data_IF_363512981195
#
_entry.id   IF_363512981195
#
_cell.length_a   1.000
_cell.length_b   1.000
_cell.length_c   1.000
_cell.angle_alpha   90.00
_cell.angle_beta   90.00
_cell.angle_gamma   90.00
#
_symmetry.space_group_name_H-M   'P 1'
#
loop_
_entity.id
_entity.type
_entity.pdbx_description
1 polymer ?
#
# COMPACT_ATOMS: atom_id res chain seq x y z
N UNK A 1 -23.87 15.71 0.50
CA UNK A 1 -22.40 15.05 0.49
C UNK A 1 -22.52 14.48 -1.10
N UNK A 2 -21.37 15.93 -2.11
CA UNK A 2 -20.51 14.67 -2.96
C UNK A 2 -20.11 13.97 -2.86
N UNK A 3 -20.04 12.79 -3.33
CA UNK A 3 -19.52 11.56 -3.48
C UNK A 3 -18.86 11.86 -4.95
N UNK A 4 -17.79 12.93 -5.35
CA UNK A 4 -17.28 13.15 -6.15
C UNK A 4 -16.07 11.91 -6.56
N UNK A 5 -16.34 11.55 -7.09
CA UNK A 5 -15.60 10.03 -7.98
C UNK A 5 -14.21 10.05 -7.02
N UNK A 6 -14.16 8.53 -6.55
CA UNK A 6 -12.90 8.05 -5.87
C UNK A 6 -12.25 7.78 -6.91
N UNK A 7 -11.14 8.71 -7.34
CA UNK A 7 -10.78 8.80 -8.82
C UNK A 7 -8.99 8.16 -8.46
N UNK A 8 -9.17 7.23 -7.42
CA UNK A 8 -7.87 6.57 -7.27
C UNK A 8 -7.35 5.22 -7.62
N UNK A 9 -8.69 4.76 -8.18
CA UNK A 9 -8.71 3.16 -8.70
C UNK A 9 -8.31 3.22 -10.11
N UNK A 10 -7.19 2.64 -10.41
CA UNK A 10 -6.71 2.16 -11.84
C UNK A 10 -7.90 1.40 -12.56
N UNK A 11 -7.75 1.74 -13.67
CA UNK A 11 -9.09 1.09 -14.41
C UNK A 11 -9.40 -0.70 -14.14
N UNK A 12 -10.21 -1.17 -14.06
CA UNK A 12 -10.33 -2.76 -13.27
C UNK A 12 -10.23 -2.93 -11.92
N UNK A 13 -9.99 -1.96 -11.04
CA UNK A 13 -10.11 -1.84 -9.83
C UNK A 13 -11.52 -1.95 -9.15
N UNK A 14 -11.83 -2.52 -8.20
CA UNK A 14 -13.03 -2.42 -7.16
C UNK A 14 -12.11 -2.15 -5.89
N UNK A 15 -12.53 -1.17 -4.91
CA UNK A 15 -12.30 -0.90 -3.55
C UNK A 15 -11.99 -1.72 -2.53
N UNK A 16 -13.13 -2.92 -2.81
CA UNK A 16 -12.91 -3.87 -2.13
C UNK A 16 -11.93 -4.54 -2.56
N UNK A 17 -11.54 -5.11 -3.99
CA UNK A 17 -10.13 -5.63 -4.24
C UNK A 17 -8.83 -4.69 -3.96
N UNK A 18 -9.05 -3.53 -4.16
CA UNK A 18 -7.89 -2.62 -3.66
C UNK A 18 -7.60 -2.99 -1.89
N UNK A 19 -8.54 -2.91 -1.41
CA UNK A 19 -8.21 -2.98 0.26
C UNK A 19 -7.45 -4.94 0.56
N UNK A 20 -7.95 -5.70 -0.02
CA UNK A 20 -7.79 -7.02 0.10
C UNK A 20 -6.36 -6.95 -0.91
N UNK A 21 -6.22 -6.46 -1.91
CA UNK A 21 -4.37 -6.83 -2.24
C UNK A 21 -3.00 -5.61 -1.20
N UNK A 22 -3.60 -4.75 -0.84
CA UNK A 22 -2.73 -4.27 -0.13
C UNK A 22 -2.66 -4.41 1.03
N UNK A 23 -3.83 -5.40 2.06
CA UNK A 23 -3.52 -6.61 3.05
C UNK A 23 -2.30 -7.26 2.72
N UNK A 24 -2.69 -7.80 1.38
CA UNK A 24 -1.90 -8.98 0.89
C UNK A 24 -0.46 -8.38 1.22
N UNK A 25 -0.46 -7.33 0.01
CA UNK A 25 1.19 -6.99 0.68
C UNK A 25 1.75 -6.19 1.17
N UNK A 26 0.82 -5.87 2.27
CA UNK A 26 1.83 -5.28 3.68
C UNK A 26 2.37 -6.67 4.96
N UNK A 27 1.07 -7.73 4.65
CA UNK A 27 1.16 -8.74 5.26
C UNK A 27 2.72 -9.59 4.46
N UNK A 28 2.60 -10.02 3.58
CA UNK A 28 3.58 -10.45 2.57
C UNK A 28 5.16 -9.43 3.15
N UNK A 29 4.72 -7.88 2.91
CA UNK A 29 6.43 -7.60 3.60
C UNK A 29 6.41 -7.40 4.89
N UNK A 30 5.50 -7.52 5.80
CA UNK A 30 5.73 -7.48 7.04
C UNK A 30 6.18 -8.83 7.33
N UNK A 31 6.36 -9.80 6.69
CA UNK A 31 6.36 -11.07 7.17
C UNK A 31 8.07 -11.65 6.36
N UNK A 32 8.57 -10.92 5.29
CA UNK A 32 9.77 -10.91 4.59
C UNK A 32 10.92 -10.14 5.86
N UNK A 33 10.45 -8.90 5.96
CA UNK A 33 11.37 -8.16 7.00
C UNK A 33 11.31 -9.30 8.31
N UNK A 34 10.54 -9.70 8.53
CA UNK A 34 10.87 -10.99 10.35
C UNK A 34 11.60 -11.54 9.99
N UNK A 35 11.62 -12.56 8.36
CA UNK A 35 12.81 -13.54 7.92
C UNK A 35 13.86 -12.64 7.89
N UNK A 36 14.47 -11.70 7.30
CA UNK A 36 15.42 -11.00 7.19
C UNK A 36 15.86 -10.34 8.76
N UNK A 37 15.54 -9.75 9.57
CA UNK A 37 16.00 -9.38 11.14
C UNK A 37 16.02 -10.92 11.46
N UNK A 38 15.42 -12.08 11.55
CA UNK A 38 16.23 -13.21 11.72
C UNK A 38 17.60 -13.34 11.22
N UNK A 39 17.49 -13.63 10.10
CA UNK A 39 18.82 -14.08 9.57
C UNK A 39 19.89 -12.63 9.67
N UNK A 40 19.84 -11.06 10.09
CA UNK A 40 20.70 -10.49 11.56
C UNK A 40 20.95 -10.59 12.89
N UNK A 41 20.22 -11.17 12.69
CA UNK A 41 20.18 -12.03 14.71
C UNK A 41 21.24 -12.66 14.66
N UNK A 42 21.13 -14.12 13.77
CA UNK A 42 22.00 -14.94 13.22
C UNK A 42 23.49 -14.55 13.19
N UNK A 43 23.53 -13.60 12.35
CA UNK A 43 24.79 -13.28 12.03
C UNK A 43 24.98 -12.32 13.20
N UNK A 44 24.61 -11.86 14.26
CA UNK A 44 25.23 -11.06 15.11
C UNK A 44 25.74 -11.67 16.40
N UNK A 45 25.37 -13.20 16.42
CA UNK A 45 26.21 -13.54 17.54
C UNK A 45 27.41 -14.30 17.13
N UNK A 46 28.06 -13.52 15.74
CA UNK A 46 29.73 -14.19 15.36
C UNK A 46 29.98 -12.58 14.84
N UNK A 47 29.22 -11.75 15.30
CA UNK A 47 29.81 -10.06 14.78
C UNK A 47 30.54 -9.94 15.72
N UNK A 48 31.60 -8.96 15.50
CA UNK A 48 32.19 -8.22 16.60
C UNK A 48 32.84 -6.75 15.98
N UNK A 49 32.88 -5.72 16.65
CA UNK A 49 33.03 -4.38 16.40
C UNK A 49 32.27 -3.76 15.44
N UNK A 50 33.12 -3.07 14.51
CA UNK A 50 32.49 -2.90 13.84
C UNK A 50 30.91 -3.39 12.60
N UNK A 51 31.40 -4.71 12.72
CA UNK A 51 30.17 -5.54 11.95
C UNK A 51 28.99 -5.60 13.17
N UNK A 52 29.50 -5.81 14.16
CA UNK A 52 28.37 -5.68 14.95
C UNK A 52 27.48 -4.36 15.17
N UNK A 53 27.94 -3.44 15.05
CA UNK A 53 27.55 -2.40 14.86
C UNK A 53 26.91 -1.78 14.01
N UNK A 54 27.44 -2.22 12.72
CA UNK A 54 26.62 -2.61 11.22
C UNK A 54 24.89 -3.11 11.22
N UNK A 55 25.51 -4.11 12.10
CA UNK A 55 24.15 -5.53 11.99
C UNK A 55 23.01 -4.95 13.09
N UNK A 56 23.29 -4.31 14.14
CA UNK A 56 22.65 -3.51 14.73
C UNK A 56 21.98 -2.39 14.49
N UNK A 57 22.07 -1.56 13.49
CA UNK A 57 21.65 -0.46 12.62
C UNK A 57 20.86 -0.71 12.05
N UNK A 58 21.42 -1.88 11.10
CA UNK A 58 20.12 -2.61 9.74
C UNK A 58 19.31 -3.54 10.63
N UNK A 59 19.38 -3.63 12.07
CA UNK A 59 18.22 -4.31 12.88
C UNK A 59 17.33 -3.19 13.02
N UNK A 60 18.18 -2.38 13.91
CA UNK A 60 17.14 -1.17 13.98
C UNK A 60 16.28 -0.28 12.77
N UNK A 61 16.65 -0.56 11.74
CA UNK A 61 15.89 0.03 10.53
C UNK A 61 15.19 -0.89 10.16
N UNK A 62 15.36 -2.28 10.12
CA UNK A 62 14.16 -3.25 10.04
C UNK A 62 13.04 -3.18 10.62
N UNK A 63 13.03 -2.81 12.39
CA UNK A 63 12.07 -3.10 13.15
C UNK A 63 10.94 -1.93 13.15
N UNK A 64 11.82 -0.76 11.99
CA UNK A 64 11.06 0.43 12.18
C UNK A 64 9.79 0.26 10.68
N UNK A 65 10.44 -0.34 10.26
CA UNK A 65 9.94 -0.77 8.91
C UNK A 65 9.10 -1.83 8.97
N UNK A 66 8.90 -2.72 10.23
CA UNK A 66 7.87 -3.58 10.35
C UNK A 66 7.09 -3.57 11.44
N UNK A 67 7.49 -2.32 12.39
CA UNK A 67 6.11 -1.64 13.00
C UNK A 67 5.56 -0.43 12.27
N UNK A 68 5.99 -0.04 11.24
CA UNK A 68 4.98 0.39 9.76
C UNK A 68 4.09 -0.75 8.95
N UNK A 69 5.31 -1.47 8.70
CA UNK A 69 4.19 -2.70 8.02
C UNK A 69 3.02 -3.15 9.05
N UNK A 70 3.61 -3.65 9.88
CA UNK A 70 2.75 -3.83 11.20
C UNK A 70 0.88 -3.30 11.40
N UNK A 71 1.21 -1.88 11.47
CA UNK A 71 -0.09 -1.04 11.73
C UNK A 71 -0.68 -1.11 10.28
N UNK A 72 0.35 -1.06 8.91
CA UNK A 72 -0.52 -1.19 8.20
C UNK A 72 -1.51 -2.34 7.63
N UNK A 73 -0.71 -3.41 8.01
CA UNK A 73 -1.19 -4.47 7.80
C UNK A 73 -2.38 -4.83 8.61
N UNK A 74 -2.49 -4.72 10.00
CA UNK A 74 -3.54 -4.64 10.92
C UNK A 74 -4.63 -3.59 10.34
N UNK A 75 -4.41 -2.57 9.70
CA UNK A 75 -5.29 -1.32 9.67
C UNK A 75 -6.21 -1.66 8.41
N UNK A 76 -5.65 -2.48 7.52
CA UNK A 76 -6.38 -3.48 6.33
C UNK A 76 -7.07 -4.40 6.40
N UNK A 77 -6.57 -5.44 7.63
CA UNK A 77 -7.30 -6.38 8.07
C UNK A 77 -8.71 -6.39 8.55
N UNK A 78 -8.84 -5.06 9.08
CA UNK A 78 -10.07 -4.42 9.92
C UNK A 78 -10.48 -4.05 8.51
N UNK A 79 -10.13 -3.07 7.75
CA UNK A 79 -11.10 -2.57 6.31
C UNK A 79 -11.31 -3.99 5.28
N UNK A 80 -10.97 -4.76 5.18
CA UNK A 80 -10.79 -6.22 4.15
C UNK A 80 -11.65 -6.89 5.06
N UNK A 81 -11.65 -7.34 6.02
CA UNK A 81 -12.80 -7.94 6.83
C UNK A 81 -14.62 -7.28 6.66
N UNK A 82 -14.37 -5.82 7.36
CA UNK A 82 -15.73 -4.75 7.13
C UNK A 82 -16.15 -4.81 5.64
N UNK A 83 -15.34 -5.00 4.63
CA UNK A 83 -15.57 -4.63 2.99
C UNK A 83 -16.42 -5.76 2.77
N UNK A 84 -15.46 -7.32 2.99
CA UNK A 84 -15.98 -8.51 2.84
C UNK A 84 -17.21 -9.07 3.48
N UNK A 85 -17.37 -8.02 4.74
CA UNK A 85 -18.65 -8.91 5.39
C UNK A 85 -20.14 -8.73 4.75
N UNK A 86 -20.41 -10.06 5.30
CA UNK A 86 -22.18 -9.95 4.17
C UNK A 86 -23.22 -9.15 5.03
N UNK A 87 -22.76 -8.32 6.38
CA UNK A 87 -23.77 -6.90 6.77
C UNK A 87 -23.60 -5.59 5.72
N UNK A 88 -22.12 -5.66 5.23
CA UNK A 88 -21.45 -4.52 4.24
C UNK A 88 -22.44 -4.50 3.07
N UNK A 89 -22.52 -6.13 2.62
CA UNK A 89 -22.89 -5.96 1.16
C UNK A 89 -24.71 -6.11 1.30
N UNK A 90 -24.82 -6.35 1.96
CA UNK A 90 -26.44 -6.64 2.26
C UNK A 90 -26.62 -4.84 2.31
N UNK A 91 -26.18 -4.25 3.48
CA UNK A 91 -26.03 -2.76 3.58
C UNK A 91 -26.31 -1.71 2.28
N UNK A 92 -25.24 -2.31 1.77
CA UNK A 92 -24.51 -1.17 0.63
C UNK A 92 -25.20 -1.66 -1.02
N UNK A 93 -25.32 -2.85 -1.07
CA UNK A 93 -25.93 -4.14 -2.18
C UNK A 93 -24.69 -4.48 -2.84
N UNK A 94 -24.82 -5.10 -3.86
CA UNK A 94 -23.45 -5.83 -4.42
C UNK A 94 -22.85 -4.74 -5.90
N UNK A 95 -24.05 -3.91 -5.87
CA UNK A 95 -24.02 -3.21 -7.07
C UNK A 95 -23.43 -1.79 -6.35
N UNK A 96 -23.31 -1.31 -5.49
CA UNK A 96 -22.38 -0.63 -4.99
C UNK A 96 -21.39 -0.20 -5.50
N UNK A 97 -20.71 0.89 -5.80
CA UNK A 97 -19.15 0.91 -6.37
C UNK A 97 -18.14 0.67 -5.72
N UNK A 98 -18.36 0.15 -4.22
CA UNK A 98 -17.18 -0.68 -3.76
C UNK A 98 -16.48 -1.98 -3.92
N UNK A 99 -17.87 -2.36 -4.76
CA UNK A 99 -17.68 -3.63 -5.57
C UNK A 99 -17.59 -3.83 -6.98
N UNK A 100 -17.95 -2.83 -7.34
CA UNK A 100 -17.93 -2.50 -9.08
C UNK A 100 -16.34 -2.13 -9.50
N UNK A 101 -16.15 -2.41 -10.50
CA UNK A 101 -14.87 -2.24 -11.34
C UNK A 101 -14.96 -0.46 -11.47
N UNK A 102 -13.84 0.17 -11.01
CA UNK A 102 -13.78 1.37 -11.63
C UNK A 102 -13.82 1.38 -13.25
N UNK A 103 -14.52 1.55 -14.23
CA UNK A 103 -13.98 2.68 -15.31
C UNK A 103 -13.62 3.48 -15.48
N UNK A 104 -12.76 4.06 -16.16
CA UNK A 104 -12.40 5.76 -16.00
C UNK A 104 -12.77 5.98 -17.51
N UNK A 105 -13.80 7.54 -16.94
CA UNK A 105 -14.54 7.97 -17.99
C UNK A 105 -13.17 8.85 -19.02
N UNK A 106 -14.19 9.18 -20.26
CA UNK A 106 -13.33 9.71 -21.16
C UNK A 106 -12.88 11.34 -21.01
N UNK A 107 -13.49 11.85 -19.89
CA UNK A 107 -13.25 12.82 -19.24
C UNK A 107 -12.09 13.16 -17.99
N UNK A 108 -12.23 11.41 -17.14
CA UNK A 108 -10.83 11.26 -16.42
C UNK A 108 -9.77 11.23 -17.09
N UNK A 109 -9.64 10.44 -17.89
CA UNK A 109 -8.75 10.19 -18.88
C UNK A 109 -7.87 10.97 -19.46
N UNK A 110 -8.55 12.28 -19.88
CA UNK A 110 -8.35 13.71 -20.59
C UNK A 110 -7.80 14.64 -19.41
N UNK A 111 -8.08 14.49 -17.91
CA UNK A 111 -7.86 15.32 -17.04
C UNK A 111 -6.76 14.15 -16.48
N UNK A 112 -6.12 13.42 -16.30
CA UNK A 112 -5.06 12.53 -16.35
C UNK A 112 -3.83 13.32 -17.17
N UNK A 113 -3.98 12.69 -18.54
CA UNK A 113 -3.16 13.37 -19.90
C UNK A 113 -2.91 14.82 -19.52
N UNK A 114 -3.60 15.90 -19.54
CA UNK A 114 -3.06 17.17 -18.87
C UNK A 114 -2.28 17.31 -17.78
N UNK A 115 -2.29 16.83 -16.50
CA UNK A 115 -2.02 16.26 -15.49
C UNK A 115 -0.10 16.19 -15.51
N UNK A 116 -0.17 14.86 -16.55
CA UNK A 116 0.80 13.92 -16.55
C UNK A 116 1.52 15.51 -17.36
N UNK A 117 1.36 15.90 -18.63
CA UNK A 117 2.06 17.16 -19.39
C UNK A 117 2.45 17.55 -18.60
N UNK A 118 1.35 18.47 -17.51
CA UNK A 118 1.81 19.45 -16.58
C UNK A 118 3.20 19.35 -15.80
N UNK A 119 3.25 17.73 -15.24
CA UNK A 119 4.50 17.38 -14.51
C UNK A 119 5.97 17.23 -15.38
N UNK A 120 5.63 16.55 -16.33
CA UNK A 120 6.37 16.69 -17.76
C UNK A 120 7.39 18.18 -17.66
N UNK A 121 6.46 18.75 -18.03
CA UNK A 121 7.12 20.36 -17.96
C UNK A 121 7.35 21.26 -17.15
N UNK A 122 7.18 20.68 -15.66
CA UNK A 122 7.42 21.42 -14.56
C UNK A 122 9.36 20.92 -14.40
N UNK A 123 9.23 19.33 -14.54
CA UNK A 123 10.58 18.61 -14.18
C UNK A 123 11.54 19.18 -15.40
N UNK A 124 11.37 19.66 -16.94
CA UNK A 124 12.24 19.82 -17.31
C UNK A 124 12.21 21.52 -17.59
N UNK A 125 12.05 21.94 -16.47
CA UNK A 125 11.90 23.62 -16.36
C UNK A 125 12.68 23.71 -14.93
N UNK A 126 12.86 22.53 -14.35
CA UNK A 126 13.35 22.08 -12.76
C UNK A 126 15.33 21.95 -13.25
N UNK A 127 14.98 21.16 -14.88
CA UNK A 127 16.74 21.34 -14.87
C UNK A 127 17.09 22.05 -15.56
N UNK A 128 16.98 23.07 -16.16
CA UNK A 128 17.66 23.83 -17.03
C UNK A 128 18.08 24.82 -15.82
#
# INVERSE_FOLDING_TARGET
MNTDKLSFLDENQSVASVVTKLHEYFKNSYSRYKVKRSQLLSQLDAATGEQEQALLQAIEKIDQEMALFGVLNDALSIADRVVSSKSMSSAMGLDSEIYQIHHETEAEQQAEWKLAEYRIAQQRQAQQ
#
